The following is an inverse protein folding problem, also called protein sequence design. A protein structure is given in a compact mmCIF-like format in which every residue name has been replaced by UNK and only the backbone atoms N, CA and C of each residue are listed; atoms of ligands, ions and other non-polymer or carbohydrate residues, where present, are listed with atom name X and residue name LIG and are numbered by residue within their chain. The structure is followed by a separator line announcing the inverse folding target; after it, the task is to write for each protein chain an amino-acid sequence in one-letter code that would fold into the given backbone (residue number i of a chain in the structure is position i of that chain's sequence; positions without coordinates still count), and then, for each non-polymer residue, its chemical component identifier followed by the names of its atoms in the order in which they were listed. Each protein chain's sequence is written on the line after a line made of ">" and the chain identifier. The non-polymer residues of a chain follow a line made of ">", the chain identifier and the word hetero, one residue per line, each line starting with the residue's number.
data_IF_912564649453
#
_entry.id   IF_912564649453
#
_cell.length_a   1.000
_cell.length_b   1.000
_cell.length_c   1.000
_cell.angle_alpha   90.00
_cell.angle_beta   90.00
_cell.angle_gamma   90.00
#
_symmetry.space_group_name_H-M   'P 1'
#
loop_
_entity.id
_entity.type
_entity.pdbx_description
1 polymer ?
#
# COMPACT_ATOMS: atom_id res chain seq x y z
N UNK A 1 -4.88 -0.75 5.42
CA UNK A 1 -5.52 0.36 4.88
C UNK A 1 -4.51 1.24 5.71
N UNK A 2 -4.86 1.65 6.67
CA UNK A 2 -4.41 2.52 7.41
C UNK A 2 -2.70 3.07 7.42
N UNK A 3 -1.47 2.16 7.06
CA UNK A 3 -0.38 2.45 6.80
C UNK A 3 -0.34 3.33 5.36
N UNK A 4 -1.47 3.28 4.37
CA UNK A 4 -1.53 3.81 3.37
C UNK A 4 -2.22 5.41 3.51
N UNK A 5 -2.49 5.49 4.23
CA UNK A 5 -3.18 6.98 4.73
C UNK A 5 -2.28 7.58 5.44
N UNK A 6 -1.32 7.20 6.34
CA UNK A 6 -0.57 7.37 7.00
C UNK A 6 0.55 7.86 6.18
N UNK A 7 0.90 7.54 4.88
CA UNK A 7 1.96 7.72 3.69
C UNK A 7 1.23 9.03 3.24
N UNK A 8 0.08 8.99 2.29
CA UNK A 8 -0.49 9.75 2.36
C UNK A 8 -0.56 11.29 2.87
N UNK A 9 -1.24 11.31 3.43
CA UNK A 9 -1.30 12.37 4.78
C UNK A 9 0.30 12.78 4.97
N UNK A 10 1.00 12.04 5.54
CA UNK A 10 2.87 12.63 5.77
C UNK A 10 2.89 13.04 4.60
N UNK A 11 3.16 12.85 3.37
CA UNK A 11 2.98 13.52 1.67
C UNK A 11 2.75 14.77 1.81
N UNK A 12 0.99 14.78 1.75
CA UNK A 12 0.97 16.40 1.74
C UNK A 12 1.04 17.65 3.13
N UNK A 13 1.16 16.95 4.48
CA UNK A 13 1.41 17.64 5.38
C UNK A 13 2.28 18.12 5.63
N UNK A 14 3.88 17.45 5.20
CA UNK A 14 5.21 17.53 5.41
C UNK A 14 5.70 18.01 4.04
N UNK A 15 6.04 16.70 3.26
CA UNK A 15 6.88 16.85 2.39
C UNK A 15 6.41 17.54 1.42
N UNK A 16 5.47 17.93 0.50
CA UNK A 16 4.58 19.29 -0.32
C UNK A 16 5.17 20.53 -0.44
N UNK A 17 5.64 20.76 0.97
CA UNK A 17 5.77 21.95 1.44
C UNK A 17 7.84 22.03 1.11
N UNK A 18 8.07 20.93 1.04
CA UNK A 18 9.83 21.16 0.73
C UNK A 18 10.45 20.51 -0.94
N UNK A 19 9.25 19.85 -1.07
CA UNK A 19 9.39 19.30 -2.76
C UNK A 19 7.76 18.57 -2.81
N UNK A 20 7.46 18.77 -4.07
CA UNK A 20 6.07 18.36 -4.76
C UNK A 20 6.63 17.26 -5.82
N UNK A 21 7.61 17.26 -6.37
CA UNK A 21 7.75 16.01 -7.12
C UNK A 21 8.05 14.18 -6.13
N UNK A 22 8.82 14.96 -4.61
CA UNK A 22 8.52 13.84 -4.18
C UNK A 22 7.85 13.36 -3.31
N UNK A 23 6.55 14.34 -3.29
CA UNK A 23 5.36 14.27 -2.32
C UNK A 23 4.45 13.58 -3.45
N UNK A 24 4.57 13.41 -4.32
CA UNK A 24 4.02 12.45 -6.00
C UNK A 24 4.73 11.20 -5.62
N UNK A 25 6.13 10.88 -5.73
CA UNK A 25 6.06 9.69 -5.55
C UNK A 25 6.18 8.88 -4.11
N UNK A 26 6.22 9.68 -3.28
CA UNK A 26 5.52 9.20 -2.18
C UNK A 26 3.96 8.69 -2.11
N UNK A 27 2.86 9.20 -2.74
CA UNK A 27 1.73 8.92 -3.25
C UNK A 27 1.78 8.05 -3.80
N UNK A 28 2.56 7.46 -5.19
CA UNK A 28 2.48 6.51 -5.74
C UNK A 28 3.02 5.10 -5.24
N UNK A 29 3.94 5.24 -4.35
CA UNK A 29 4.45 4.05 -3.23
C UNK A 29 2.86 3.75 -2.44
N UNK A 30 2.50 4.97 -1.75
CA UNK A 30 1.36 4.28 -1.07
C UNK A 30 0.36 3.27 -2.02
N UNK A 31 0.19 3.93 -3.47
CA UNK A 31 -0.73 2.94 -3.89
C UNK A 31 -0.38 1.73 -4.37
N UNK A 32 0.75 1.45 -4.45
CA UNK A 32 1.50 -0.05 -4.56
C UNK A 32 1.54 -0.84 -3.54
N UNK A 33 1.18 -0.49 -1.94
CA UNK A 33 1.06 -1.26 -1.03
C UNK A 33 -0.23 -2.09 -1.27
N UNK A 34 -1.51 -1.54 -1.37
CA UNK A 34 -2.98 -2.14 -1.53
C UNK A 34 -3.07 -3.15 -2.56
N UNK A 35 -2.10 -3.03 -3.85
CA UNK A 35 -1.58 -4.06 -5.14
C UNK A 35 -1.21 -5.35 -3.98
N UNK A 36 0.32 -4.82 -3.83
CA UNK A 36 1.04 -6.09 -3.05
C UNK A 36 0.15 -6.86 -2.44
N UNK A 37 -0.63 -6.06 -1.31
CA UNK A 37 -1.25 -6.29 0.31
C UNK A 37 -2.10 -7.77 -0.15
N UNK A 38 -2.86 -6.95 -1.25
CA UNK A 38 -4.05 -8.50 -2.16
C UNK A 38 -3.23 -9.24 -2.88
N UNK A 39 -2.21 -9.05 -3.49
CA UNK A 39 -1.67 -10.11 -4.16
C UNK A 39 -1.18 -11.19 -2.75
N UNK A 40 0.05 -10.51 -1.99
CA UNK A 40 0.46 -11.69 -0.78
C UNK A 40 -0.62 -12.42 0.14
N UNK A 41 -2.01 -11.36 0.19
CA UNK A 41 -2.88 -12.08 1.36
C UNK A 41 -3.56 -13.03 0.15
N UNK A 42 -3.85 -13.07 -1.06
CA UNK A 42 -4.58 -13.95 -1.96
C UNK A 42 -3.43 -15.03 -2.58
N UNK A 43 -2.19 -15.51 -1.84
CA UNK A 43 -1.74 -16.07 -2.24
C UNK A 43 -1.70 -17.41 -1.56
N UNK A 44 -2.70 -18.41 -1.85
CA UNK A 44 -3.46 -19.26 -1.60
C UNK A 44 -1.33 -20.20 -1.44
N UNK A 45 -1.35 -21.08 -0.07
CA UNK A 45 -0.20 -22.41 0.01
C UNK A 45 -0.81 -22.78 -0.90
N UNK A 46 -0.07 -23.84 -2.08
CA UNK A 46 -0.15 -24.74 -2.56
C UNK A 46 -0.32 -26.14 -1.87
N UNK A 47 -1.54 -26.18 -1.44
CA UNK A 47 -2.27 -27.07 -0.45
C UNK A 47 -3.16 -26.98 0.46
N UNK A 48 -3.84 -25.61 0.39
CA UNK A 48 -5.18 -24.77 0.97
C UNK A 48 -6.44 -25.86 0.46
N UNK A 49 -6.61 -26.85 1.32
CA UNK A 49 -8.15 -27.50 0.57
C UNK A 49 -9.12 -26.58 0.96
N UNK A 50 -9.88 -25.81 0.20
CA UNK A 50 -10.95 -24.69 0.96
C UNK A 50 -12.28 -25.45 0.96
N UNK A 51 -12.22 -27.00 0.74
CA UNK A 51 -13.60 -27.87 1.00
C UNK A 51 -13.59 -29.13 1.90
N UNK A 52 -12.75 -28.73 2.98
CA UNK A 52 -12.41 -29.99 3.46
C UNK A 52 -13.88 -29.58 4.72
N UNK A 53 -14.75 -29.70 5.11
CA UNK A 53 -15.59 -29.62 6.33
C UNK A 53 -17.22 -30.94 5.40
#
# INVERSE_FOLDING_TARGET
>A
MGTCLTLFVLSWAVIRFVSVPAAVAMSVVAMVIPPVAAIVANRRDPGERWFDE
#
